data_IF_541678009632
#
_entry.id   IF_541678009632
#
_cell.length_a   1.000
_cell.length_b   1.000
_cell.length_c   1.000
_cell.angle_alpha   90.00
_cell.angle_beta   90.00
_cell.angle_gamma   90.00
#
_symmetry.space_group_name_H-M   'P 1'
#
loop_
_entity.id
_entity.type
_entity.pdbx_description
1 polymer ?
#
# COMPACT_ATOMS: atom_id res chain seq x y z
N UNK A 1 70.89 41.43 -14.80
CA UNK A 1 69.87 42.10 -14.34
C UNK A 1 68.76 42.28 -14.92
N UNK A 2 67.40 42.24 -14.66
CA UNK A 2 66.22 42.82 -15.18
C UNK A 2 65.07 41.77 -15.13
N UNK A 3 64.81 41.41 -13.71
CA UNK A 3 63.14 41.42 -13.24
C UNK A 3 62.08 41.42 -14.13
N UNK A 4 61.29 40.76 -15.00
CA UNK A 4 59.91 40.45 -15.44
C UNK A 4 59.20 40.19 -14.26
N UNK A 5 58.45 40.80 -13.78
CA UNK A 5 57.03 40.30 -13.40
C UNK A 5 56.19 39.41 -14.39
N UNK A 6 55.73 39.07 -14.03
CA UNK A 6 53.82 38.62 -14.50
C UNK A 6 52.84 37.91 -13.03
N UNK A 7 52.02 38.72 -13.62
CA UNK A 7 51.48 38.70 -12.38
C UNK A 7 50.52 37.31 -12.61
N UNK A 8 49.84 36.79 -11.38
CA UNK A 8 48.76 35.73 -11.53
C UNK A 8 47.23 36.89 -11.71
N UNK A 9 45.97 35.81 -12.33
CA UNK A 9 45.31 36.20 -12.40
C UNK A 9 44.08 34.37 -12.17
N UNK A 10 43.59 34.43 -11.27
CA UNK A 10 43.07 33.43 -10.63
C UNK A 10 41.63 33.36 -11.27
N UNK A 11 41.19 32.63 -12.38
CA UNK A 11 40.06 32.73 -12.55
C UNK A 11 39.51 31.42 -11.55
N UNK A 12 38.56 31.78 -11.04
CA UNK A 12 37.83 30.99 -10.10
C UNK A 12 36.67 30.34 -10.94
N UNK A 13 36.20 29.05 -11.27
CA UNK A 13 35.49 28.84 -11.83
C UNK A 13 34.31 28.10 -10.87
N UNK A 14 33.74 29.16 -10.38
CA UNK A 14 32.21 28.59 -9.72
C UNK A 14 31.24 27.68 -10.34
N UNK A 15 32.00 26.29 -10.32
CA UNK A 15 31.05 24.97 -10.45
C UNK A 15 29.87 25.01 -10.22
N UNK A 16 28.30 25.89 -10.06
CA UNK A 16 27.27 25.78 -10.03
C UNK A 16 26.62 24.73 -9.78
N UNK A 17 26.79 23.04 -9.29
CA UNK A 17 26.36 21.55 -9.45
C UNK A 17 24.78 21.68 -9.00
N UNK A 18 23.73 22.63 -10.48
CA UNK A 18 22.98 22.25 -10.28
C UNK A 18 22.10 20.44 -10.11
N UNK A 19 22.13 20.76 -8.71
CA UNK A 19 21.09 19.18 -8.42
C UNK A 19 19.75 19.14 -9.01
N UNK A 20 19.67 18.34 -10.32
CA UNK A 20 18.55 18.18 -10.79
C UNK A 20 17.56 18.12 -9.24
N UNK A 21 16.79 18.40 -9.35
CA UNK A 21 15.15 18.94 -8.74
C UNK A 21 14.85 17.50 -8.77
N UNK A 22 14.50 16.66 -7.99
CA UNK A 22 13.31 15.38 -8.03
C UNK A 22 12.48 15.35 -9.04
N UNK A 23 12.38 14.79 -9.96
CA UNK A 23 11.51 14.32 -10.94
C UNK A 23 9.93 14.41 -10.17
N UNK A 24 9.44 15.42 -10.12
CA UNK A 24 7.62 15.09 -9.85
C UNK A 24 6.78 14.57 -10.14
N UNK A 25 6.37 12.96 -9.08
CA UNK A 25 5.68 12.32 -9.12
C UNK A 25 4.25 12.75 -9.29
N UNK A 26 3.90 11.93 -11.03
CA UNK A 26 2.40 11.99 -11.38
C UNK A 26 1.82 11.12 -11.06
N UNK A 27 0.68 11.53 -10.87
CA UNK A 27 -0.50 10.72 -11.06
C UNK A 27 -1.71 10.43 -11.73
N UNK A 28 -2.46 9.47 -11.65
CA UNK A 28 -3.61 9.05 -12.98
C UNK A 28 -4.52 10.21 -12.40
N UNK A 29 -5.32 10.90 -12.92
CA UNK A 29 -6.15 12.23 -12.52
C UNK A 29 -7.28 11.83 -11.79
N UNK A 30 -7.70 10.25 -11.82
CA UNK A 30 -8.63 9.98 -10.47
C UNK A 30 -8.27 9.37 -9.06
N UNK A 31 -6.86 9.54 -8.80
CA UNK A 31 -6.02 9.76 -7.77
C UNK A 31 -5.94 10.65 -7.21
N UNK A 32 -5.59 10.52 -5.82
CA UNK A 32 -5.19 11.50 -5.16
C UNK A 32 -3.17 10.95 -4.82
N UNK A 33 -2.55 11.44 -4.79
CA UNK A 33 -1.38 11.20 -4.29
C UNK A 33 -0.93 11.58 -3.44
N UNK A 34 -0.12 10.84 -2.13
CA UNK A 34 0.49 11.24 -0.77
C UNK A 34 1.98 10.23 -0.79
N UNK A 35 3.03 10.86 0.07
CA UNK A 35 4.26 9.70 0.74
C UNK A 35 4.26 9.47 1.64
N UNK A 36 4.72 8.83 2.31
CA UNK A 36 5.21 8.64 3.81
C UNK A 36 6.83 7.87 3.83
N UNK A 37 7.72 8.97 4.34
CA UNK A 37 8.80 8.51 4.70
C UNK A 37 8.69 7.44 5.67
N UNK A 38 9.92 6.55 5.48
CA UNK A 38 10.12 5.32 6.19
C UNK A 38 11.37 5.21 6.75
N UNK A 39 12.53 5.97 6.41
CA UNK A 39 13.81 6.48 6.96
C UNK A 39 14.88 5.54 6.62
N UNK A 40 14.58 4.44 5.59
CA UNK A 40 15.64 3.54 5.26
C UNK A 40 15.18 2.88 4.28
N UNK A 41 16.36 2.21 3.48
CA UNK A 41 15.78 1.87 2.03
C UNK A 41 15.38 0.87 1.88
N UNK A 42 13.91 1.15 1.31
CA UNK A 42 13.07 0.38 1.15
C UNK A 42 13.23 -0.88 0.32
N UNK A 43 12.81 -2.46 0.20
CA UNK A 43 12.62 -3.78 -0.14
C UNK A 43 11.70 -3.98 -0.55
N UNK A 44 11.11 -4.68 -1.50
CA UNK A 44 9.56 -5.03 -2.37
C UNK A 44 8.84 -5.62 -1.72
N UNK A 45 9.39 -5.75 -0.48
CA UNK A 45 7.58 -5.90 0.35
C UNK A 45 6.82 -5.17 0.70
N UNK A 46 6.09 -4.62 0.52
CA UNK A 46 4.84 -3.86 0.85
C UNK A 46 3.24 -4.45 1.02
N UNK A 47 3.12 -3.96 2.20
CA UNK A 47 1.49 -4.92 2.50
C UNK A 47 0.46 -3.82 3.72
N UNK A 48 -0.42 -3.75 3.30
CA UNK A 48 -1.68 -2.76 3.65
C UNK A 48 -2.07 -4.13 4.78
N UNK A 49 -2.23 -2.93 6.55
CA UNK A 49 -2.74 -3.35 7.35
C UNK A 49 -3.40 -2.75 8.14
N UNK A 50 -4.36 -2.80 9.64
CA UNK A 50 -4.92 -1.83 10.07
C UNK A 50 -3.88 -0.98 10.76
N UNK A 51 -4.40 -0.16 10.13
CA UNK A 51 -3.58 1.31 10.74
C UNK A 51 -2.34 1.92 10.42
N UNK A 52 -1.29 1.18 9.08
CA UNK A 52 -0.87 1.05 8.31
C UNK A 52 -0.02 -0.07 7.32
N UNK A 53 0.83 0.02 7.33
CA UNK A 53 1.84 -0.75 6.30
C UNK A 53 2.59 -1.67 6.39
N UNK A 54 3.11 -2.72 6.49
CA UNK A 54 4.18 -3.40 6.54
C UNK A 54 5.39 -3.41 5.12
N UNK A 55 6.27 -2.96 6.07
CA UNK A 55 7.27 -2.46 4.66
C UNK A 55 8.94 -2.99 4.72
N UNK A 56 9.48 -3.89 4.14
CA UNK A 56 10.62 -4.76 4.25
C UNK A 56 11.76 -2.91 3.90
N UNK A 57 12.62 -2.93 4.91
CA UNK A 57 13.87 -1.99 5.02
C UNK A 57 15.25 -3.18 5.17
N UNK A 58 16.31 -2.24 4.64
CA UNK A 58 17.62 -2.18 4.92
C UNK A 58 18.56 -2.60 3.66
N UNK A 59 19.93 -3.02 3.58
CA UNK A 59 20.59 -3.07 2.55
C UNK A 59 19.87 -4.12 1.41
N UNK A 60 20.05 -4.24 0.29
CA UNK A 60 19.82 -5.28 -0.49
C UNK A 60 21.09 -6.36 -0.27
N UNK A 61 20.67 -7.77 -0.21
CA UNK A 61 21.59 -8.96 -0.51
C UNK A 61 22.79 -8.67 0.28
N UNK A 62 21.74 -8.38 1.83
CA UNK A 62 22.98 -8.56 2.75
C UNK A 62 22.90 -9.50 4.09
N UNK A 63 23.40 -10.33 4.24
CA UNK A 63 23.04 -11.66 5.63
C UNK A 63 22.50 -10.68 6.54
N UNK A 64 21.14 -11.45 6.69
CA UNK A 64 20.90 -10.55 7.80
C UNK A 64 20.62 -8.89 7.73
N UNK A 65 21.17 -8.39 6.93
CA UNK A 65 20.86 -6.87 7.39
C UNK A 65 19.24 -6.36 6.50
N UNK A 66 18.63 -7.26 6.42
CA UNK A 66 16.90 -6.75 6.39
C UNK A 66 16.29 -7.07 7.39
N UNK A 67 15.32 -6.50 7.32
CA UNK A 67 14.01 -6.44 8.17
C UNK A 67 12.41 -6.25 7.68
N UNK A 68 11.55 -6.59 8.06
CA UNK A 68 10.14 -5.88 7.92
C UNK A 68 9.91 -4.86 9.24
N UNK A 69 9.33 -4.01 8.48
CA UNK A 69 9.02 -2.76 9.48
C UNK A 69 6.78 -2.73 10.06
N UNK A 70 6.62 -1.95 10.51
CA UNK A 70 5.52 -1.43 10.71
C UNK A 70 5.55 -0.46 10.98
N UNK A 71 5.26 0.34 9.37
CA UNK A 71 4.97 1.89 9.44
C UNK A 71 3.15 1.95 9.26
N UNK A 72 3.26 3.16 10.89
CA UNK A 72 1.51 3.52 11.16
C UNK A 72 1.09 4.32 9.96
N UNK A 73 -0.08 4.81 10.19
CA UNK A 73 -0.72 5.81 9.08
C UNK A 73 0.38 7.21 9.62
N UNK A 74 0.09 7.33 11.26
CA UNK A 74 1.20 8.73 11.52
C UNK A 74 2.54 8.50 11.39
N UNK A 75 2.92 7.56 10.76
CA UNK A 75 4.72 7.49 10.64
C UNK A 75 5.82 6.99 11.88
N UNK A 76 4.93 6.61 12.59
CA UNK A 76 5.44 6.00 13.42
C UNK A 76 5.78 4.38 13.09
N UNK A 77 7.09 3.96 13.17
CA UNK A 77 7.88 2.49 13.08
C UNK A 77 8.06 1.90 14.29
N UNK A 78 7.94 0.22 14.17
CA UNK A 78 7.95 -0.63 14.82
C UNK A 78 8.72 -2.25 13.88
N UNK A 79 10.04 -2.51 14.27
CA UNK A 79 10.05 -3.88 13.61
C UNK A 79 9.65 -4.94 13.93
N UNK A 80 9.47 -5.83 13.05
CA UNK A 80 8.26 -7.04 12.75
C UNK A 80 9.06 -7.98 12.95
N UNK A 81 9.63 -8.38 11.82
CA UNK A 81 10.23 -9.44 11.32
C UNK A 81 12.08 -8.95 11.20
N UNK A 82 12.81 -9.95 11.70
CA UNK A 82 14.25 -9.33 11.85
C UNK A 82 15.11 -10.37 11.16
N UNK A 83 16.71 -10.71 10.39
CA UNK A 83 17.21 -11.30 10.17
C UNK A 83 17.16 -11.32 8.68
N UNK A 84 16.58 -11.48 8.12
CA UNK A 84 16.27 -11.44 6.67
C UNK A 84 17.38 -10.79 5.78
N UNK A 85 17.63 -11.38 4.64
CA UNK A 85 18.83 -11.07 3.82
C UNK A 85 18.67 -10.08 2.30
N UNK A 86 17.76 -10.70 1.44
CA UNK A 86 17.14 -10.37 0.58
C UNK A 86 15.48 -10.30 0.48
N UNK A 87 14.37 -9.79 0.77
CA UNK A 87 13.43 -9.80 0.84
C UNK A 87 13.12 -8.98 -0.71
N UNK A 88 11.97 -10.77 -1.50
CA UNK A 88 11.20 -10.68 -2.44
C UNK A 88 10.13 -9.86 -2.31
N UNK A 89 9.58 -10.04 -1.55
CA UNK A 89 7.81 -9.36 -1.65
C UNK A 89 7.32 -10.34 0.24
N UNK A 90 6.30 -9.61 0.25
CA UNK A 90 5.37 -9.61 1.06
C UNK A 90 3.99 -9.78 1.33
N UNK A 91 2.84 -10.74 0.99
CA UNK A 91 1.25 -10.72 1.53
C UNK A 91 0.95 -10.70 3.40
N UNK A 92 -0.01 -10.46 3.59
CA UNK A 92 -0.53 -10.31 4.67
C UNK A 92 -1.95 -10.91 4.46
N UNK A 93 -1.84 -12.15 5.38
CA UNK A 93 -3.64 -12.35 6.05
C UNK A 93 -4.18 -11.89 6.94
N UNK A 94 -4.86 -10.73 6.67
CA UNK A 94 -5.71 -9.98 7.90
C UNK A 94 -6.55 -10.92 8.76
N UNK A 95 -7.45 -11.90 7.62
CA UNK A 95 -8.23 -12.89 8.63
C UNK A 95 -7.27 -13.39 9.92
N UNK A 96 -6.23 -14.30 9.86
CA UNK A 96 -5.64 -14.98 10.11
C UNK A 96 -4.37 -14.24 11.48
N UNK A 97 -4.24 -13.18 10.55
CA UNK A 97 -3.04 -12.27 11.35
C UNK A 97 -1.61 -12.63 11.15
N UNK A 98 -1.54 -13.47 9.59
CA UNK A 98 -0.15 -14.07 9.30
C UNK A 98 0.51 -13.10 8.33
N UNK A 99 2.07 -12.74 8.67
CA UNK A 99 2.64 -12.37 7.77
C UNK A 99 3.32 -12.65 6.58
N UNK A 100 3.53 -13.23 4.86
CA UNK A 100 4.54 -14.21 4.55
C UNK A 100 4.92 -13.30 3.82
N UNK A 101 6.42 -13.21 3.62
CA UNK A 101 7.58 -12.88 3.44
C UNK A 101 9.12 -13.90 2.67
N UNK A 102 8.83 -13.41 1.38
CA UNK A 102 10.25 -14.39 0.56
C UNK A 102 11.41 -13.45 0.99
N UNK A 103 12.51 -14.53 1.29
CA UNK A 103 13.78 -14.38 1.48
C UNK A 103 14.69 -14.68 0.81
N UNK A 104 15.48 -14.05 -0.35
CA UNK A 104 16.78 -14.61 -1.19
C UNK A 104 17.73 -14.55 -0.44
N UNK A 105 18.68 -15.36 -0.32
CA UNK A 105 19.58 -14.68 1.08
C UNK A 105 20.68 -16.08 1.15
N UNK A 106 20.52 -17.07 0.74
CA UNK A 106 21.53 -18.07 0.64
C UNK A 106 23.06 -17.89 -0.41
N UNK A 107 22.68 -16.89 -1.32
CA UNK A 107 23.77 -16.47 -2.45
C UNK A 107 24.16 -14.96 -1.65
N UNK A 108 24.14 -14.84 -0.41
CA UNK A 108 25.01 -13.51 0.22
C UNK A 108 25.85 -14.60 1.16
N UNK A 109 25.65 -15.69 1.46
CA UNK A 109 26.59 -16.44 2.46
C UNK A 109 25.47 -16.17 4.28
N UNK A 110 24.09 -16.18 4.02
CA UNK A 110 23.31 -16.04 4.89
C UNK A 110 22.71 -17.56 5.29
N UNK A 111 23.05 -17.41 6.80
CA UNK A 111 22.33 -18.98 7.29
C UNK A 111 20.93 -19.78 6.91
N UNK A 112 20.13 -18.61 6.61
CA UNK A 112 18.43 -18.46 6.15
C UNK A 112 18.22 -17.77 4.90
N UNK A 113 17.10 -18.16 4.43
CA UNK A 113 16.99 -17.65 2.64
C UNK A 113 16.81 -18.53 1.83
N UNK A 114 16.62 -18.22 0.27
CA UNK A 114 15.79 -19.23 -0.70
C UNK A 114 14.62 -19.93 -0.12
N UNK A 115 13.42 -19.06 0.71
CA UNK A 115 12.45 -19.51 0.88
C UNK A 115 11.01 -18.75 1.58
N UNK A 116 10.02 -18.85 2.28
CA UNK A 116 9.50 -18.30 2.42
C UNK A 116 9.21 -18.22 4.14
N UNK A 117 8.79 -17.15 4.23
CA UNK A 117 8.83 -17.37 6.30
C UNK A 117 7.12 -16.64 6.64
N UNK A 118 6.16 -17.57 7.41
CA UNK A 118 4.77 -17.14 8.01
C UNK A 118 5.18 -16.55 9.74
N UNK A 119 4.98 -15.21 9.76
CA UNK A 119 5.01 -14.79 10.71
C UNK A 119 3.59 -14.53 11.34
N UNK A 120 3.17 -15.39 12.53
CA UNK A 120 1.77 -15.30 12.93
C UNK A 120 1.67 -13.82 13.96
N UNK A 121 0.46 -13.18 14.79
CA UNK A 121 0.37 -12.18 15.19
C UNK A 121 1.27 -11.05 14.48
N UNK A 122 1.27 -10.82 13.27
CA UNK A 122 2.19 -9.76 12.72
C UNK A 122 1.97 -7.94 13.17
N UNK A 123 0.63 -8.18 13.45
CA UNK A 123 0.12 -6.64 13.56
C UNK A 123 0.54 -6.56 15.29
N UNK A 124 0.28 -7.32 16.27
CA UNK A 124 1.89 -7.02 17.28
C UNK A 124 3.40 -7.80 17.30
N UNK A 125 3.25 -8.31 16.35
CA UNK A 125 5.14 -8.92 16.77
C UNK A 125 5.81 -7.45 16.83
N UNK A 126 6.77 -7.86 17.50
CA UNK A 126 7.98 -6.95 17.87
C UNK A 126 9.39 -7.36 18.03
N UNK A 127 9.66 -7.25 16.79
CA UNK A 127 11.23 -7.99 16.08
C UNK A 127 11.26 -9.51 16.49
N UNK A 128 10.67 -9.50 16.10
CA UNK A 128 10.50 -11.43 16.03
C UNK A 128 11.60 -11.78 15.11
N UNK A 129 12.85 -12.64 15.63
CA UNK A 129 13.49 -13.37 14.37
C UNK A 129 12.95 -14.08 12.99
N UNK A 130 13.71 -13.74 11.79
CA UNK A 130 13.16 -14.43 10.87
C UNK A 130 13.54 -16.04 11.05
N UNK A 131 14.21 -16.50 11.81
CA UNK A 131 14.74 -18.08 12.03
C UNK A 131 13.78 -18.85 13.08
N UNK A 132 13.52 -20.04 12.28
CA UNK A 132 12.07 -21.08 13.29
C UNK A 132 11.27 -20.41 12.52
N UNK A 133 10.68 -19.45 11.59
CA UNK A 133 9.40 -19.23 10.76
C UNK A 133 9.51 -19.47 9.66
N UNK A 134 10.35 -19.98 9.17
CA UNK A 134 10.44 -20.90 7.94
C UNK A 134 9.20 -22.08 7.76
N UNK A 135 8.39 -21.63 6.37
CA UNK A 135 7.58 -22.75 6.11
C UNK A 135 7.79 -23.89 5.74
N UNK A 136 9.15 -23.67 4.98
CA UNK A 136 9.93 -25.33 4.54
C UNK A 136 11.75 -24.49 4.13
N UNK A 137 12.34 -25.91 4.38
CA UNK A 137 13.76 -25.55 4.99
C UNK A 137 14.35 -24.64 3.91
N UNK A 138 15.53 -23.56 4.51
CA UNK A 138 16.26 -22.62 3.38
C UNK A 138 17.16 -23.67 2.40
N UNK A 139 16.82 -22.87 1.39
CA UNK A 139 17.31 -23.74 -0.18
C UNK A 139 15.63 -24.13 -0.81
N UNK A 140 14.94 -23.92 -0.39
CA UNK A 140 13.96 -25.24 -0.80
C UNK A 140 13.29 -24.25 -2.45
N UNK A 141 13.78 -22.70 -2.19
CA UNK A 141 12.88 -22.01 -3.40
C UNK A 141 14.43 -21.25 -4.09
N UNK A 142 15.24 -21.62 -4.57
CA UNK A 142 16.43 -20.93 -5.08
C UNK A 142 16.19 -19.60 -5.13
N UNK A 143 15.43 -18.60 -5.91
CA UNK A 143 15.12 -17.31 -5.76
C UNK A 143 13.27 -17.31 -5.29
N UNK A 144 13.56 -17.18 -4.12
CA UNK A 144 11.82 -16.69 -3.96
C UNK A 144 11.96 -15.28 -4.21
N UNK A 145 11.03 -14.43 -4.79
CA UNK A 145 10.67 -13.83 -5.36
C UNK A 145 9.57 -12.84 -5.11
N UNK A 146 8.41 -13.55 -5.12
CA UNK A 146 6.85 -13.05 -5.14
C UNK A 146 6.16 -13.46 -3.91
N UNK A 147 4.90 -13.37 -3.35
CA UNK A 147 4.20 -13.97 -2.77
C UNK A 147 2.72 -13.93 -2.82
N UNK A 148 2.02 -14.72 -2.90
CA UNK A 148 0.62 -14.26 -2.97
C UNK A 148 0.01 -15.60 -1.85
N UNK A 149 -1.32 -15.03 -1.16
CA UNK A 149 -2.14 -15.51 -0.62
C UNK A 149 -2.98 -16.56 -1.33
N UNK A 150 -3.13 -18.03 -0.85
CA UNK A 150 -3.48 -19.12 -1.28
C UNK A 150 -4.74 -19.68 -0.33
N UNK A 151 -5.60 -20.17 -1.02
CA UNK A 151 -6.50 -21.00 0.18
C UNK A 151 -6.44 -21.83 0.92
N UNK A 152 -5.01 -22.75 1.07
CA UNK A 152 -4.39 -23.78 1.23
C UNK A 152 -2.99 -23.61 1.56
N UNK A 153 -2.79 -22.35 1.50
CA UNK A 153 -1.34 -22.06 1.68
C UNK A 153 -1.04 -20.85 1.18
N UNK A 154 0.07 -20.46 0.55
CA UNK A 154 0.96 -19.25 -0.40
C UNK A 154 1.40 -20.09 -1.97
N UNK A 155 1.13 -18.63 -2.40
CA UNK A 155 2.05 -18.84 -3.81
C UNK A 155 2.89 -18.05 -3.42
N UNK A 156 4.59 -18.79 -4.34
CA UNK A 156 6.03 -18.57 -4.20
C UNK A 156 6.05 -18.34 -5.25
N UNK A 157 6.81 -17.40 -6.13
CA UNK A 157 7.58 -17.17 -7.05
C UNK A 157 9.29 -17.61 -7.11
N UNK A 158 9.59 -18.09 -8.06
CA UNK A 158 10.85 -18.62 -7.85
C UNK A 158 11.69 -17.65 -9.36
N UNK A 159 12.59 -16.99 -9.60
CA UNK A 159 13.07 -16.51 -10.22
C UNK A 159 14.25 -16.68 -11.25
N UNK A 160 14.26 -18.25 -10.83
CA UNK A 160 15.63 -18.90 -11.58
C UNK A 160 15.88 -18.62 -13.21
N UNK A 161 14.60 -18.00 -13.90
CA UNK A 161 14.74 -17.53 -15.09
C UNK A 161 15.18 -18.67 -16.30
N UNK A 162 15.54 -18.14 -17.29
CA UNK A 162 15.89 -19.04 -18.50
C UNK A 162 14.88 -20.60 -18.50
N UNK A 163 13.62 -20.44 -18.47
CA UNK A 163 12.53 -21.51 -18.70
C UNK A 163 12.51 -22.72 -17.26
N UNK A 164 13.66 -22.39 -16.13
CA UNK A 164 13.79 -23.08 -15.17
C UNK A 164 12.31 -22.07 -13.88
N UNK A 165 12.06 -21.04 -14.37
CA UNK A 165 10.73 -20.24 -13.34
C UNK A 165 9.84 -21.11 -12.92
N UNK A 166 9.31 -20.84 -11.59
CA UNK A 166 8.40 -21.62 -11.31
C UNK A 166 7.42 -20.54 -10.41
N UNK A 167 6.26 -21.04 -10.28
CA UNK A 167 5.39 -20.51 -9.24
C UNK A 167 4.95 -21.82 -8.13
N UNK A 168 5.33 -21.15 -7.34
CA UNK A 168 5.39 -23.22 -6.26
C UNK A 168 4.13 -23.08 -5.29
N UNK A 169 3.11 -23.80 -4.90
CA UNK A 169 2.64 -23.46 -3.81
C UNK A 169 3.33 -24.03 -2.65
N UNK A 170 3.70 -23.71 -1.42
CA UNK A 170 3.90 -23.47 -0.18
C UNK A 170 2.97 -24.37 1.07
N UNK A 171 2.67 -25.13 1.03
CA UNK A 171 2.10 -25.60 2.47
C UNK A 171 2.22 -27.12 2.91
N UNK A 172 1.55 -26.75 4.42
CA UNK A 172 2.36 -28.18 5.10
C UNK A 172 3.55 -28.48 5.49
N UNK A 173 4.81 -27.64 4.95
CA UNK A 173 6.20 -28.46 5.02
C UNK A 173 6.56 -28.58 3.40
N UNK A 174 5.80 -28.47 2.53
CA UNK A 174 5.74 -28.66 1.42
C UNK A 174 6.39 -27.75 0.52
N UNK A 175 6.99 -27.81 -0.49
CA UNK A 175 6.91 -27.34 -1.99
C UNK A 175 6.42 -28.32 -3.37
N UNK A 176 5.45 -27.29 -4.03
CA UNK A 176 4.73 -28.14 -4.64
C UNK A 176 4.73 -27.00 -5.87
N UNK A 177 5.31 -27.89 -7.14
CA UNK A 177 5.34 -26.45 -8.73
C UNK A 177 3.92 -26.82 -8.94
N UNK A 178 3.31 -25.33 -9.75
CA UNK A 178 2.12 -25.38 -10.07
C UNK A 178 2.25 -24.77 -11.59
N UNK A 179 3.34 -23.51 -11.63
CA UNK A 179 3.40 -22.87 -12.77
C UNK A 179 5.00 -23.22 -13.34
N UNK A 180 5.45 -23.84 -14.60
CA UNK A 180 7.03 -23.89 -14.65
C UNK A 180 7.07 -23.77 -15.97
N UNK A 181 8.44 -23.78 -16.53
CA UNK A 181 9.00 -23.12 -17.60
C UNK A 181 8.63 -21.77 -17.96
N UNK A 182 9.12 -20.88 -16.35
CA UNK A 182 8.99 -19.52 -16.40
C UNK A 182 10.55 -19.15 -16.69
N UNK A 183 10.53 -17.91 -17.16
CA UNK A 183 11.85 -16.94 -17.13
C UNK A 183 12.30 -16.33 -15.84
N UNK A 184 12.13 -14.83 -15.69
CA UNK A 184 12.06 -14.53 -14.71
C UNK A 184 10.82 -14.20 -13.73
N UNK A 185 10.25 -14.90 -12.67
CA UNK A 185 9.11 -15.01 -12.38
C UNK A 185 9.15 -13.36 -11.32
N UNK A 186 8.16 -12.61 -11.61
CA UNK A 186 8.16 -11.58 -10.91
C UNK A 186 6.83 -11.62 -9.94
N UNK A 187 5.88 -10.53 -10.53
CA UNK A 187 4.68 -10.28 -9.47
C UNK A 187 3.93 -11.29 -9.26
N UNK A 188 2.86 -12.18 -8.79
CA UNK A 188 1.64 -13.12 -8.74
C UNK A 188 0.45 -12.26 -7.59
N UNK A 189 -0.44 -12.52 -8.62
CA UNK A 189 -2.19 -11.85 -7.53
C UNK A 189 -2.88 -13.49 -7.94
N UNK A 190 -3.60 -13.47 -6.81
CA UNK A 190 -4.83 -14.33 -6.95
C UNK A 190 -6.35 -13.64 -7.12
N UNK A 191 -7.25 -13.96 -8.51
CA UNK A 191 -8.30 -13.88 -8.72
C UNK A 191 -9.61 -14.46 -7.59
N UNK A 192 -10.66 -13.58 -8.11
CA UNK A 192 -11.49 -14.43 -6.88
C UNK A 192 -12.02 -15.76 -7.56
N UNK A 193 -11.88 -16.24 -8.11
CA UNK A 193 -12.17 -17.18 -8.86
C UNK A 193 -11.05 -18.62 -8.24
N UNK A 194 -9.79 -18.20 -7.93
CA UNK A 194 -8.39 -19.17 -7.15
C UNK A 194 -7.53 -19.17 -8.58
N UNK A 195 -8.31 -18.45 -9.75
CA UNK A 195 -6.59 -18.90 -11.22
C UNK A 195 -6.07 -17.65 -10.66
N UNK A 196 -4.71 -17.84 -11.18
CA UNK A 196 -3.24 -17.19 -11.06
C UNK A 196 -3.48 -16.10 -11.61
N UNK A 197 -3.08 -14.76 -11.41
CA UNK A 197 -1.99 -14.09 -12.65
C UNK A 197 -0.58 -13.88 -12.37
N UNK A 198 -0.02 -14.25 -13.47
CA UNK A 198 1.70 -14.61 -13.06
C UNK A 198 2.34 -13.55 -14.12
N UNK A 199 3.03 -12.34 -13.61
CA UNK A 199 3.91 -11.40 -14.59
C UNK A 199 5.45 -12.13 -14.49
N UNK A 200 5.59 -11.85 -15.44
CA UNK A 200 7.57 -12.73 -15.41
C UNK A 200 7.87 -11.31 -16.61
N UNK A 201 9.40 -10.86 -16.86
CA UNK A 201 10.33 -10.89 -17.30
C UNK A 201 10.92 -11.77 -18.50
N UNK A 202 10.39 -12.01 -19.37
CA UNK A 202 11.15 -12.78 -20.75
C UNK A 202 12.79 -13.12 -20.62
N UNK A 203 13.49 -13.86 -21.08
CA UNK A 203 14.94 -13.63 -21.40
C UNK A 203 15.41 -12.42 -22.87
N UNK A 204 13.74 -12.31 -23.48
CA UNK A 204 14.24 -11.27 -24.11
C UNK A 204 14.55 -9.92 -23.66
N UNK A 205 14.03 -10.12 -22.02
CA UNK A 205 13.35 -8.59 -21.22
C UNK A 205 12.33 -7.80 -21.84
N UNK A 206 11.45 -8.70 -22.35
CA UNK A 206 10.03 -7.77 -22.64
C UNK A 206 9.36 -8.81 -21.37
N UNK A 207 8.15 -7.82 -20.81
CA UNK A 207 7.45 -8.65 -19.90
C UNK A 207 6.24 -9.27 -20.40
N UNK A 208 5.63 -10.13 -19.71
CA UNK A 208 4.47 -10.56 -20.33
C UNK A 208 3.82 -11.09 -18.76
N UNK A 209 2.05 -11.23 -19.15
CA UNK A 209 1.35 -11.22 -18.17
C UNK A 209 0.23 -12.28 -18.18
N UNK A 210 0.37 -12.97 -17.60
CA UNK A 210 -0.64 -14.70 -18.01
C UNK A 210 -1.66 -15.01 -16.94
N UNK A 211 -2.33 -15.67 -17.13
CA UNK A 211 -3.63 -16.03 -16.25
C UNK A 211 -3.57 -18.02 -16.57
N UNK A 212 -3.53 -18.55 -15.48
CA UNK A 212 -3.17 -19.72 -14.52
C UNK A 212 -4.23 -19.90 -14.15
N UNK A 213 -5.29 -21.70 -14.04
CA UNK A 213 -6.08 -22.00 -13.28
C UNK A 213 -5.02 -22.44 -12.20
N UNK A 214 -5.48 -22.60 -10.98
CA UNK A 214 -4.76 -23.02 -9.78
C UNK A 214 -4.56 -24.67 -10.27
N UNK A 215 -4.48 -25.06 -10.73
CA UNK A 215 -3.89 -26.39 -11.16
C UNK A 215 -2.26 -26.02 -12.06
N UNK A 216 -2.38 -24.78 -12.62
CA UNK A 216 -1.17 -24.25 -13.38
C UNK A 216 -1.50 -24.41 -14.88
N UNK A 217 -2.40 -24.61 -15.18
CA UNK A 217 -3.22 -24.51 -16.84
C UNK A 217 -3.01 -23.45 -17.28
N UNK A 218 -2.78 -23.07 -18.42
CA UNK A 218 -2.50 -21.49 -19.00
C UNK A 218 -4.13 -21.46 -19.33
N UNK A 219 -4.87 -20.51 -18.84
CA UNK A 219 -5.85 -19.77 -19.32
C UNK A 219 -5.67 -18.98 -20.53
N UNK A 220 -5.18 -17.91 -20.41
CA UNK A 220 -4.80 -16.89 -21.19
C UNK A 220 -3.61 -15.92 -21.11
N UNK A 221 -3.16 -15.36 -21.95
CA UNK A 221 -1.86 -14.54 -22.09
C UNK A 221 -2.65 -13.06 -22.37
N UNK A 222 -2.54 -12.20 -21.04
CA UNK A 222 -3.29 -10.87 -20.64
C UNK A 222 -2.26 -9.91 -21.69
N UNK A 223 -1.31 -10.21 -21.00
CA UNK A 223 -0.70 -8.99 -22.39
C UNK A 223 1.38 -9.51 -22.34
N UNK A 224 1.52 -9.05 -23.39
CA UNK A 224 3.18 -9.52 -23.94
C UNK A 224 3.27 -10.47 -24.79
N UNK A 225 4.64 -10.56 -25.28
CA UNK A 225 5.40 -9.80 -24.67
C UNK A 225 5.84 -8.15 -25.25
N UNK A 226 5.98 -7.56 -24.20
CA UNK A 226 6.16 -5.81 -24.71
C UNK A 226 7.13 -5.22 -23.54
N UNK A 227 7.31 -4.18 -23.78
CA UNK A 227 8.28 -3.09 -23.19
C UNK A 227 6.89 -2.08 -22.63
N UNK A 228 5.43 -1.80 -23.21
CA UNK A 228 4.81 -0.58 -22.72
C UNK A 228 4.34 -1.05 -20.88
N UNK A 229 4.95 -2.32 -20.49
CA UNK A 229 4.57 -2.21 -18.88
C UNK A 229 6.18 -3.10 -18.33
N UNK A 230 6.12 -3.50 -16.92
CA UNK A 230 7.16 -3.92 -16.13
C UNK A 230 6.27 -5.18 -15.73
N UNK A 231 6.88 -6.36 -14.98
CA UNK A 231 6.39 -7.01 -14.08
C UNK A 231 7.53 -7.62 -13.00
N UNK A 232 7.37 -6.40 -12.12
CA UNK A 232 8.70 -6.62 -11.12
C UNK A 232 7.31 -7.24 -10.01
N UNK A 233 6.29 -6.63 -9.55
CA UNK A 233 5.12 -6.81 -8.94
C UNK A 233 3.65 -6.52 -9.68
N UNK A 234 2.82 -6.98 -9.32
CA UNK A 234 1.54 -6.75 -9.04
C UNK A 234 0.47 -6.81 -8.24
N UNK A 235 -0.34 -6.19 -8.53
CA UNK A 235 -1.70 -5.66 -7.49
C UNK A 235 -2.78 -6.00 -8.49
N UNK A 236 -4.15 -6.49 -8.09
CA UNK A 236 -5.31 -6.30 -8.35
C UNK A 236 -6.04 -5.31 -7.56
N UNK A 237 -6.66 -4.43 -8.52
CA UNK A 237 -7.66 -3.30 -8.75
C UNK A 237 -8.55 -3.56 -8.35
N UNK A 238 -9.59 -2.90 -7.33
CA UNK A 238 -11.05 -3.04 -7.48
C UNK A 238 -11.68 -2.76 -8.23
N UNK A 239 -11.60 -1.91 -9.30
CA UNK A 239 -12.10 -2.81 -10.93
C UNK A 239 -11.96 -3.40 -11.63
N UNK A 240 -11.09 -4.25 -11.35
CA UNK A 240 -10.25 -5.54 -11.68
C UNK A 240 -9.72 -5.42 -12.71
N UNK A 241 -8.80 -4.11 -13.04
CA UNK A 241 -7.39 -4.02 -13.61
C UNK A 241 -6.22 -4.34 -12.70
N UNK A 242 -5.54 -4.58 -13.38
CA UNK A 242 -4.17 -4.89 -12.96
C UNK A 242 -2.88 -4.18 -13.11
N UNK A 243 -2.88 -3.77 -11.88
CA UNK A 243 -1.85 -2.66 -11.57
C UNK A 243 -0.23 -3.41 -11.70
N UNK A 244 0.74 -2.28 -12.54
CA UNK A 244 1.96 -3.92 -12.61
C UNK A 244 3.28 -2.80 -12.70
N UNK A 245 3.83 -2.44 -11.80
CA UNK A 245 5.43 -2.26 -11.60
C UNK A 245 7.00 -2.65 -12.44
N UNK A 246 8.00 -1.66 -12.45
CA UNK A 246 9.27 -2.19 -13.01
C UNK A 246 9.30 -1.35 -14.08
N UNK A 247 8.14 -0.62 -14.80
CA UNK A 247 8.55 -0.01 -16.14
C UNK A 247 9.76 0.38 -16.07
N UNK A 248 10.60 0.55 -17.22
CA UNK A 248 11.49 1.42 -17.92
C UNK A 248 11.55 2.84 -17.25
N UNK A 249 12.18 3.45 -16.65
CA UNK A 249 11.71 4.70 -15.68
C UNK A 249 11.00 4.87 -14.43
N UNK A 250 10.60 3.93 -14.33
CA UNK A 250 10.09 3.38 -12.49
C UNK A 250 8.42 3.81 -12.59
N UNK A 251 7.58 4.06 -14.11
CA UNK A 251 6.11 3.82 -14.00
C UNK A 251 5.79 2.68 -13.71
N UNK A 252 4.31 2.92 -12.75
CA UNK A 252 3.34 1.71 -13.01
C UNK A 252 2.42 1.96 -13.99
N UNK A 253 1.91 0.98 -14.23
CA UNK A 253 0.88 0.88 -15.12
C UNK A 253 -0.51 -0.03 -14.90
N UNK A 254 -1.77 0.54 -15.31
CA UNK A 254 -3.27 -0.13 -14.76
C UNK A 254 -3.52 -1.06 -15.71
N UNK A 255 -3.31 -2.07 -16.26
CA UNK A 255 -3.54 -3.26 -17.28
C UNK A 255 -5.18 -3.79 -17.16
N UNK A 256 -5.66 -3.61 -18.37
CA UNK A 256 -7.25 -3.97 -18.20
C UNK A 256 -6.91 -5.39 -18.81
N UNK A 257 -7.45 -6.76 -17.56
CA UNK A 257 -7.20 -8.20 -18.31
C UNK A 257 -8.50 -8.50 -19.45
N UNK A 258 -9.07 -7.52 -19.78
CA UNK A 258 -10.39 -8.13 -21.04
C UNK A 258 -9.59 -7.94 -22.38
N UNK A 259 -8.59 -6.61 -22.63
CA UNK A 259 -8.36 -6.43 -23.80
C UNK A 259 -6.52 -6.18 -23.59
N UNK A 260 -6.23 -6.10 -22.49
CA UNK A 260 -4.67 -6.50 -22.55
C UNK A 260 -4.13 -4.61 -22.35
N UNK A 261 -4.94 -3.51 -22.95
CA UNK A 261 -4.86 -2.11 -22.91
C UNK A 261 -3.80 -1.70 -21.92
N UNK A 262 -3.17 -0.43 -21.70
CA UNK A 262 -2.99 -0.45 -20.54
C UNK A 262 -3.14 1.25 -20.33
N UNK A 263 -2.92 1.71 -19.30
CA UNK A 263 -2.74 3.34 -18.68
C UNK A 263 -1.81 3.45 -17.55
N UNK A 264 -0.71 4.73 -17.68
CA UNK A 264 -0.37 5.01 -16.59
C UNK A 264 -0.99 5.42 -15.19
N UNK A 265 -0.62 4.87 -14.36
CA UNK A 265 -1.31 5.13 -12.77
C UNK A 265 0.01 6.22 -12.08
N UNK A 266 1.28 5.65 -12.44
CA UNK A 266 1.97 6.54 -11.67
C UNK A 266 3.33 6.89 -12.17
N UNK A 267 4.06 8.22 -12.89
CA UNK A 267 5.28 7.95 -13.61
C UNK A 267 6.00 8.99 -12.51
N UNK A 268 6.99 8.84 -12.40
CA UNK A 268 8.59 9.47 -12.37
C UNK A 268 9.11 9.43 -10.79
N UNK A 269 8.55 7.75 -10.59
CA UNK A 269 9.62 6.96 -9.57
C UNK A 269 10.86 6.45 -9.78
N UNK A 270 11.79 6.48 -8.86
CA UNK A 270 13.41 5.67 -9.89
C UNK A 270 13.09 4.07 -10.49
N UNK A 271 12.14 3.42 -9.33
CA UNK A 271 11.88 2.29 -9.88
C UNK A 271 11.29 1.31 -8.77
N UNK A 272 10.08 1.29 -9.44
CA UNK A 272 8.91 0.73 -9.15
C UNK A 272 9.25 -0.66 -9.04
N UNK A 273 9.08 -1.31 -7.48
CA UNK A 273 9.19 -2.24 -7.31
C UNK A 273 8.07 -2.73 -6.03
N UNK A 274 7.52 -3.11 -4.86
CA UNK A 274 6.60 -3.65 -4.34
C UNK A 274 5.26 -3.25 -4.36
N UNK A 275 3.82 -3.31 -4.69
CA UNK A 275 2.87 -3.07 -4.65
C UNK A 275 2.18 -3.84 -4.05
N UNK A 276 1.26 -2.89 -3.27
CA UNK A 276 -0.04 -3.61 -2.69
C UNK A 276 -1.34 -2.69 -2.55
N UNK A 277 -2.77 -3.28 -3.14
CA UNK A 277 -3.60 -3.11 -3.21
C UNK A 277 -5.07 -3.32 -1.94
N UNK A 278 -5.06 -1.94 -1.03
CA UNK A 278 -5.65 -2.41 0.19
C UNK A 278 -6.92 -2.56 -0.19
N UNK A 279 -7.70 -4.31 -0.21
CA UNK A 279 -9.04 -4.22 -0.81
C UNK A 279 -9.91 -3.76 0.06
N UNK A 280 -9.88 -3.14 1.28
CA UNK A 280 -10.67 -2.46 2.52
C UNK A 280 -10.51 -0.93 1.86
N UNK A 281 -10.34 -0.24 1.53
CA UNK A 281 -10.05 0.79 1.25
C UNK A 281 -9.58 1.28 -0.64
N UNK A 282 -9.52 0.06 -1.37
CA UNK A 282 -8.77 0.42 -2.03
C UNK A 282 -7.38 1.22 -2.62
N UNK A 283 -7.07 1.71 -1.85
CA UNK A 283 -5.59 2.33 -1.67
C UNK A 283 -3.98 1.46 -2.23
N UNK A 284 -3.79 1.96 -2.94
CA UNK A 284 -2.64 0.96 -3.46
C UNK A 284 -1.22 1.89 -3.12
N UNK A 285 -0.39 1.46 -2.70
CA UNK A 285 0.65 1.59 -1.47
C UNK A 285 2.11 0.97 -2.76
N UNK A 286 2.49 1.61 -3.59
CA UNK A 286 4.20 1.53 -4.19
C UNK A 286 5.44 1.70 -3.41
N UNK A 287 6.42 0.96 -3.71
CA UNK A 287 7.89 1.42 -3.14
C UNK A 287 8.51 1.42 -4.21
N UNK A 288 9.55 2.54 -3.83
CA UNK A 288 10.42 2.52 -5.33
C UNK A 288 12.03 2.68 -4.85
N UNK A 289 12.31 1.47 -5.40
CA UNK A 289 14.03 1.47 -4.84
C UNK A 289 15.24 1.23 -5.98
N UNK A 290 16.29 1.44 -5.90
CA UNK A 290 17.21 1.66 -7.10
C UNK A 290 18.45 1.15 -6.87
N UNK A 291 17.98 -0.18 -5.91
CA UNK A 291 19.33 -1.44 -5.24
C UNK A 291 20.77 -0.89 -5.80
N UNK A 292 21.00 0.59 -5.56
CA UNK A 292 22.29 0.88 -5.99
C UNK A 292 22.63 2.44 -4.93
N UNK A 293 22.23 2.48 -3.69
CA UNK A 293 22.12 3.52 -2.53
C UNK A 293 22.17 4.69 -2.77
N UNK A 294 22.50 5.18 -4.26
CA UNK A 294 22.88 6.52 -4.02
C UNK A 294 21.77 7.37 -4.01
N UNK A 295 20.50 6.78 -4.70
CA UNK A 295 19.40 7.82 -5.18
C UNK A 295 17.91 6.68 -4.93
N UNK A 296 18.20 6.20 -3.65
CA UNK A 296 17.23 5.56 -3.24
C UNK A 296 15.98 6.39 -2.38
N UNK A 297 14.90 6.04 -2.64
CA UNK A 297 13.63 6.52 -2.77
C UNK A 297 12.99 5.58 -0.88
N UNK A 298 13.38 6.43 -0.31
CA UNK A 298 12.77 5.73 1.29
C UNK A 298 11.56 6.03 1.82
N UNK A 299 11.08 6.28 0.87
CA UNK A 299 8.99 6.06 0.92
C UNK A 299 8.23 5.66 0.24
N UNK A 300 7.03 4.99 0.76
CA UNK A 300 5.84 4.64 0.60
C UNK A 300 4.52 5.71 0.03
N UNK A 301 4.72 5.58 -1.47
CA UNK A 301 4.03 6.48 -2.35
C UNK A 301 2.57 6.09 -2.41
N UNK A 302 1.68 6.53 -1.78
CA UNK A 302 -0.04 6.08 -1.50
C UNK A 302 -0.72 6.82 -2.83
N UNK A 303 -1.68 6.14 -3.89
CA UNK A 303 -2.35 6.73 -4.69
C UNK A 303 -3.74 6.12 -3.69
N UNK A 304 -4.82 7.06 -3.20
CA UNK A 304 -6.55 7.41 -2.96
C UNK A 304 -7.15 7.49 -4.60
N UNK A 305 -7.95 6.50 -4.35
CA UNK A 305 -9.07 6.68 -5.16
C UNK A 305 -9.95 8.00 -5.26
N UNK A 306 -9.82 8.72 -5.79
CA UNK A 306 -11.32 9.78 -5.36
C UNK A 306 -12.50 9.22 -5.09
N UNK A 307 -13.11 8.17 -6.09
CA UNK A 307 -14.14 7.36 -6.26
C UNK A 307 -14.32 6.41 -5.10
N UNK A 308 -13.88 6.65 -4.09
CA UNK A 308 -13.52 5.89 -2.76
C UNK A 308 -13.98 7.15 -1.58
N UNK A 309 -13.62 8.14 -2.38
CA UNK A 309 -14.39 9.31 -1.03
C UNK A 309 -15.42 9.12 -1.26
N UNK A 310 -15.96 9.69 0.12
CA UNK A 310 -17.13 9.80 0.35
C UNK A 310 -17.48 11.27 0.78
N UNK A 311 -18.14 12.66 -0.30
CA UNK A 311 -18.64 13.50 0.33
C UNK A 311 -19.38 13.62 1.24
N UNK A 312 -18.58 14.89 2.56
CA UNK A 312 -20.04 15.51 3.32
C UNK A 312 -21.43 15.71 2.49
N UNK A 313 -22.97 14.93 3.17
CA UNK A 313 -23.59 14.78 2.51
C UNK A 313 -24.65 16.35 2.95
N UNK A 314 -24.32 17.27 2.60
CA UNK A 314 -24.93 18.88 2.73
C UNK A 314 -25.70 19.50 1.26
N UNK A 315 -26.17 20.33 0.84
CA UNK A 315 -26.03 20.55 -0.07
C UNK A 315 -24.70 20.75 -0.69
N UNK A 316 -24.74 19.91 -2.09
CA UNK A 316 -23.44 19.73 -3.13
C UNK A 316 -22.50 21.17 -3.06
N UNK A 317 -22.91 22.29 -2.72
CA UNK A 317 -22.37 23.38 -3.14
C UNK A 317 -21.39 23.86 -2.03
N UNK A 318 -21.61 22.85 -0.34
CA UNK A 318 -21.06 23.61 0.82
C UNK A 318 -20.37 22.54 1.45
N UNK A 319 -20.17 21.12 1.19
CA UNK A 319 -19.80 20.01 1.56
C UNK A 319 -18.61 19.28 0.47
N UNK A 320 -17.83 19.89 0.19
CA UNK A 320 -16.99 18.98 -0.53
C UNK A 320 -15.05 19.78 -0.11
N UNK A 321 -15.19 20.78 1.11
CA UNK A 321 -14.14 21.36 1.58
C UNK A 321 -13.20 19.73 2.00
N UNK A 322 -13.95 19.19 2.53
CA UNK A 322 -13.40 17.57 3.07
C UNK A 322 -14.40 16.21 2.31
N UNK A 323 -13.82 15.34 2.16
CA UNK A 323 -14.19 13.71 1.96
C UNK A 323 -13.51 13.25 2.99
N UNK A 324 -14.26 12.03 3.18
CA UNK A 324 -13.94 11.47 4.25
C UNK A 324 -13.34 9.93 3.46
N UNK A 325 -12.37 9.54 4.07
CA UNK A 325 -11.85 8.23 3.23
C UNK A 325 -11.78 7.07 4.15
N UNK A 326 -11.64 5.77 3.81
CA UNK A 326 -11.79 4.49 4.56
C UNK A 326 -13.02 3.97 4.97
N UNK A 327 -14.59 4.55 4.79
CA UNK A 327 -15.20 4.19 5.16
C UNK A 327 -16.43 4.11 4.46
N UNK A 328 -17.07 3.20 3.94
CA UNK A 328 -18.71 3.51 3.38
C UNK A 328 -19.93 4.45 4.19
N UNK A 329 -20.23 5.73 3.50
CA UNK A 329 -21.52 5.74 4.26
C UNK A 329 -22.86 5.29 4.09
N UNK A 330 -23.87 4.60 4.46
CA UNK A 330 -25.29 4.42 4.71
C UNK A 330 -26.46 5.16 5.27
N UNK A 331 -27.31 5.07 4.89
CA UNK A 331 -28.48 5.63 5.75
C UNK A 331 -28.91 4.24 6.42
N UNK A 332 -29.27 4.93 7.79
CA UNK A 332 -29.90 4.19 8.93
C UNK A 332 -30.81 4.14 8.48
N UNK A 333 -31.68 4.30 7.67
CA UNK A 333 -33.30 4.00 7.24
C UNK A 333 -33.44 4.86 5.76
N UNK A 334 -34.02 3.74 5.27
CA UNK A 334 -34.21 4.39 3.70
C UNK A 334 -34.49 5.85 3.73
N UNK A 335 -34.84 6.62 2.30
CA UNK A 335 -35.00 7.90 2.85
C UNK A 335 -33.96 8.92 3.33
N UNK A 336 -33.10 8.21 4.12
CA UNK A 336 -32.61 9.42 5.14
C UNK A 336 -30.77 9.77 4.77
N UNK A 337 -30.55 10.24 5.33
CA UNK A 337 -29.37 11.03 4.93
C UNK A 337 -27.92 9.82 5.33
N UNK A 338 -27.18 9.42 4.43
CA UNK A 338 -26.34 8.25 4.93
C UNK A 338 -25.14 8.90 5.56
N UNK A 339 -25.09 8.35 6.57
CA UNK A 339 -24.42 9.49 7.75
C UNK A 339 -23.37 8.05 9.35
N UNK A 340 -23.41 7.03 8.41
CA UNK A 340 -23.26 5.67 9.67
C UNK A 340 -22.44 4.69 8.60
N UNK A 341 -20.97 4.82 9.18
CA UNK A 341 -20.13 3.48 8.99
C UNK A 341 -20.81 2.46 9.50
N UNK A 342 -21.23 1.21 8.99
CA UNK A 342 -21.98 0.55 9.62
C UNK A 342 -21.14 -0.88 9.69
N UNK A 343 -20.35 -1.46 10.19
CA UNK A 343 -19.44 -2.40 9.95
C UNK A 343 -19.72 -3.94 11.19
N UNK A 344 -19.60 -4.93 10.57
CA UNK A 344 -19.95 -6.06 11.52
C UNK A 344 -18.38 -6.57 12.11
N UNK A 345 -18.24 -6.61 13.33
CA UNK A 345 -17.01 -7.12 13.48
C UNK A 345 -16.28 -8.66 13.14
N UNK A 346 -15.43 -8.53 12.61
CA UNK A 346 -14.36 -9.52 11.67
C UNK A 346 -14.87 -9.12 10.33
N UNK A 347 -15.87 -8.53 9.92
CA UNK A 347 -16.43 -8.72 8.08
C UNK A 347 -15.42 -7.55 7.63
N UNK A 348 -15.65 -7.75 6.08
CA UNK A 348 -14.45 -6.92 5.20
C UNK A 348 -14.10 -5.24 5.43
N UNK A 349 -15.17 -4.92 6.12
CA UNK A 349 -15.21 -3.62 6.50
C UNK A 349 -14.50 -3.09 7.71
N UNK A 350 -14.08 -4.18 8.17
CA UNK A 350 -13.10 -4.33 9.86
C UNK A 350 -12.08 -4.39 9.24
N UNK A 351 -11.06 -3.16 9.82
CA UNK A 351 -9.70 -2.61 8.74
C UNK A 351 -8.77 -4.00 9.30
N UNK A 352 -8.95 -4.61 10.80
CA UNK A 352 -8.48 -5.65 11.06
C UNK A 352 -8.60 -7.02 10.50
N UNK A 353 -9.85 -7.34 10.31
CA UNK A 353 -10.74 -8.28 9.85
C UNK A 353 -11.02 -9.30 10.60
N UNK A 354 -10.71 -8.86 12.28
CA UNK A 354 -11.01 -10.07 13.24
C UNK A 354 -12.26 -10.13 13.96
N UNK A 355 -13.29 -10.71 14.10
CA UNK A 355 -14.27 -10.82 15.00
C UNK A 355 -13.70 -11.39 16.62
N UNK A 356 -13.36 -10.15 17.16
CA UNK A 356 -12.71 -10.22 18.43
C UNK A 356 -13.59 -8.71 19.61
N UNK A 357 -14.80 -8.49 18.92
CA UNK A 357 -15.85 -7.49 19.75
C UNK A 357 -15.45 -6.05 19.06
N UNK A 358 -14.47 -5.99 18.59
CA UNK A 358 -14.21 -4.74 18.13
C UNK A 358 -14.02 -4.27 16.61
N UNK A 359 -14.48 -3.29 16.46
CA UNK A 359 -14.38 -2.85 14.60
C UNK A 359 -13.18 -1.77 14.49
N UNK A 360 -12.52 -1.58 14.02
CA UNK A 360 -11.29 -1.01 13.60
C UNK A 360 -11.47 -0.34 11.87
N UNK A 361 -12.44 0.75 12.05
CA UNK A 361 -12.27 1.96 11.32
C UNK A 361 -10.71 2.46 10.66
N UNK A 362 -10.91 2.57 9.33
CA UNK A 362 -9.75 3.44 8.84
C UNK A 362 -9.62 5.21 8.08
N UNK A 363 -10.51 5.16 9.55
CA UNK A 363 -10.82 6.66 8.87
C UNK A 363 -9.94 7.77 8.19
N UNK A 364 -10.12 7.74 7.49
CA UNK A 364 -9.15 9.21 6.75
C UNK A 364 -10.21 10.36 6.27
N UNK A 365 -9.21 11.56 5.91
CA UNK A 365 -9.86 13.36 5.89
C UNK A 365 -9.50 13.77 4.30
N UNK A 366 -9.60 13.80 2.82
CA UNK A 366 -8.81 14.57 2.44
C UNK A 366 -9.23 15.56 2.14
N UNK A 367 -8.63 16.26 2.05
CA UNK A 367 -8.67 18.24 1.77
C UNK A 367 -8.41 18.57 0.38
N UNK A 368 -9.56 19.57 0.01
CA UNK A 368 -8.97 20.32 -1.54
C UNK A 368 -9.17 19.39 -2.84
N UNK A 369 -10.15 18.33 -2.60
CA UNK A 369 -10.23 17.13 -3.41
C UNK A 369 -10.62 17.84 -4.66
N UNK A 370 -10.15 17.87 -5.72
CA UNK A 370 -11.17 17.84 -7.10
C UNK A 370 -11.94 17.04 -7.71
N UNK A 371 -13.03 16.54 -6.94
CA UNK A 371 -13.39 15.56 -7.32
C UNK A 371 -15.14 15.96 -8.39
N UNK A 372 -14.67 14.62 -9.71
CA UNK A 372 -15.44 14.94 -10.98
C UNK A 372 -16.86 15.03 -10.60
N UNK A 373 -17.32 13.66 -9.83
CA UNK A 373 -18.78 13.75 -8.90
C UNK A 373 -19.61 15.02 -8.51
N UNK A 374 -18.37 15.88 -8.17
CA UNK A 374 -18.96 16.64 -7.63
C UNK A 374 -18.48 18.26 -7.95
N UNK A 375 -18.96 18.56 -9.77
CA UNK A 375 -18.98 19.72 -10.53
C UNK A 375 -19.21 20.73 -9.82
N UNK A 376 -19.90 20.91 -9.13
CA UNK A 376 -20.60 22.46 -8.74
C UNK A 376 -19.58 22.95 -7.31
N UNK A 377 -18.63 22.35 -6.92
CA UNK A 377 -18.61 22.46 -5.69
C UNK A 377 -16.80 22.56 -6.19
N UNK A 378 -16.03 23.58 -6.64
CA UNK A 378 -14.51 23.60 -7.28
C UNK A 378 -13.64 23.40 -5.48
N UNK A 379 -12.47 22.48 -6.13
CA UNK A 379 -11.49 22.56 -5.17
C UNK A 379 -11.05 24.12 -4.64
N UNK A 380 -10.88 24.47 -3.20
CA UNK A 380 -10.77 25.29 -2.85
C UNK A 380 -8.99 25.42 -1.62
N UNK A 381 -8.15 25.94 -1.84
CA UNK A 381 -7.29 26.03 -0.49
C UNK A 381 -7.95 26.00 0.84
N UNK A 382 -7.75 24.95 1.79
CA UNK A 382 -8.06 25.31 3.16
C UNK A 382 -7.52 26.15 4.11
N UNK A 383 -7.69 26.64 4.80
CA UNK A 383 -7.38 27.71 5.69
C UNK A 383 -7.50 27.12 7.58
N UNK A 384 -8.43 26.40 7.66
CA UNK A 384 -8.38 25.37 8.70
C UNK A 384 -9.54 24.37 8.91
N UNK A 385 -8.76 23.87 10.03
CA UNK A 385 -9.94 22.67 10.66
C UNK A 385 -10.39 22.55 11.87
N UNK A 386 -11.24 22.35 11.99
CA UNK A 386 -11.78 21.58 13.51
C UNK A 386 -12.00 20.41 14.24
N UNK A 387 -11.37 19.88 15.06
CA UNK A 387 -11.94 18.74 15.57
C UNK A 387 -13.58 19.05 16.64
N UNK A 388 -14.72 19.15 15.71
CA UNK A 388 -16.11 19.79 16.85
C UNK A 388 -16.26 18.85 17.37
N UNK A 389 -16.25 17.63 16.95
CA UNK A 389 -16.78 16.22 18.34
C UNK A 389 -15.90 14.70 18.08
N UNK A 390 -15.34 14.51 19.02
CA UNK A 390 -14.37 13.00 19.04
C UNK A 390 -15.78 12.25 20.09
N UNK A 391 -16.68 11.32 20.18
CA UNK A 391 -17.19 10.40 21.36
C UNK A 391 -17.52 9.26 21.08
N UNK A 392 -16.86 8.26 21.89
CA UNK A 392 -16.07 8.62 22.97
C UNK A 392 -14.80 9.23 22.12
N UNK A 393 -13.70 9.95 23.24
CA UNK A 393 -12.56 10.13 22.60
C UNK A 393 -11.59 8.96 22.04
N UNK A 394 -11.37 9.90 20.79
CA UNK A 394 -10.27 9.49 19.83
C UNK A 394 -9.19 9.42 19.26
N UNK A 395 -7.83 9.14 19.62
CA UNK A 395 -6.58 9.96 19.78
C UNK A 395 -6.15 9.73 18.67
N UNK A 396 -6.51 8.86 17.95
CA UNK A 396 -6.16 8.25 16.58
C UNK A 396 -6.51 9.59 15.47
N UNK A 397 -7.83 10.23 15.83
CA UNK A 397 -8.66 11.36 15.07
C UNK A 397 -8.01 12.46 15.22
N UNK A 398 -7.17 12.62 16.90
CA UNK A 398 -7.13 13.50 17.11
C UNK A 398 -5.45 14.03 16.48
N UNK A 399 -4.64 12.87 16.42
CA UNK A 399 -3.30 13.02 15.75
C UNK A 399 -3.92 13.23 14.76
N UNK A 400 -4.34 12.48 13.56
CA UNK A 400 -4.71 12.69 12.31
C UNK A 400 -5.20 14.30 12.14
N UNK A 401 -5.55 15.28 12.81
CA UNK A 401 -6.26 16.64 12.76
C UNK A 401 -5.32 17.25 13.36
N UNK A 402 -4.87 16.92 13.88
CA UNK A 402 -3.07 17.36 14.22
C UNK A 402 -2.33 17.69 13.38
N UNK A 403 -1.90 16.55 12.50
CA UNK A 403 -1.13 16.44 10.99
C UNK A 403 -1.47 17.50 10.09
N UNK A 404 -2.79 17.18 10.09
CA UNK A 404 -3.76 18.35 9.09
C UNK A 404 -3.34 20.10 9.68
N UNK A 405 -3.51 19.79 10.81
CA UNK A 405 -3.10 21.08 11.60
C UNK A 405 -1.88 21.64 10.95
N UNK A 406 -0.41 21.05 11.04
CA UNK A 406 0.56 20.96 10.54
C UNK A 406 0.73 21.47 9.21
N UNK A 407 0.43 21.17 8.31
CA UNK A 407 0.01 20.80 7.08
C UNK A 407 -0.82 21.88 6.15
N UNK A 408 -1.36 22.89 6.94
CA UNK A 408 -2.21 24.52 6.56
C UNK A 408 -1.47 25.38 6.06
N UNK A 409 -1.96 26.20 5.19
CA UNK A 409 -2.99 25.89 4.46
C UNK A 409 -2.68 24.71 3.27
N UNK A 410 -3.81 24.02 3.13
CA UNK A 410 -3.91 22.80 1.86
C UNK A 410 -4.07 23.30 0.68
N UNK A 411 -3.23 23.58 0.04
CA UNK A 411 -3.80 24.62 -1.21
C UNK A 411 -4.63 23.42 -2.31
N UNK A 412 -3.94 22.19 -2.43
CA UNK A 412 -4.33 21.28 -3.01
C UNK A 412 -4.71 19.45 -2.99
N UNK A 413 -5.48 18.50 -3.16
CA UNK A 413 -5.41 17.87 -3.07
C UNK A 413 -4.71 16.76 -1.78
N UNK A 414 -4.95 16.37 -0.83
CA UNK A 414 -4.20 15.88 0.14
C UNK A 414 -5.07 15.10 1.08
N UNK A 415 -4.70 13.96 1.54
CA UNK A 415 -5.23 13.00 2.30
C UNK A 415 -4.16 12.79 3.81
N UNK A 416 -5.13 12.74 4.54
CA UNK A 416 -4.59 12.41 6.42
C UNK A 416 -5.31 11.30 6.42
N UNK A 417 -4.49 10.28 6.83
CA UNK A 417 -5.05 8.90 7.90
C UNK A 417 -5.20 9.00 9.30
N UNK A 418 -5.54 8.32 9.77
CA UNK A 418 -5.70 8.20 11.38
C UNK A 418 -4.99 6.39 10.99
N UNK A 419 -4.28 6.19 12.46
CA UNK A 419 -3.91 5.09 12.58
C UNK A 419 -5.03 3.89 13.35
N UNK A 420 -6.46 3.95 12.63
CA UNK A 420 -7.48 3.38 12.76
C UNK A 420 -7.88 3.98 14.35
N UNK A 421 -9.72 3.78 13.85
CA UNK A 421 -10.46 3.78 14.84
C UNK A 421 -11.34 3.01 15.30
N UNK A 422 -10.87 2.04 16.68
CA UNK A 422 -11.52 1.59 17.48
C UNK A 422 -12.77 1.40 17.82
N UNK A 423 -13.79 1.05 17.73
CA UNK A 423 -15.17 0.82 18.07
C UNK A 423 -16.01 -0.42 18.77
N UNK A 424 -15.15 -0.58 19.94
CA UNK A 424 -15.93 -1.80 20.46
C UNK A 424 -17.41 -2.11 20.94
N UNK A 425 -18.01 -3.30 20.84
CA UNK A 425 -19.41 -3.73 20.97
C UNK A 425 -19.81 -3.64 22.16
N UNK A 426 -20.83 -3.61 22.44
CA UNK A 426 -21.05 -3.45 24.30
C UNK A 426 -21.66 -4.30 24.61
N UNK A 427 -21.53 -4.69 25.28
CA UNK A 427 -21.83 -5.61 26.42
C UNK A 427 -23.30 -5.09 27.25
N UNK A 428 -24.51 -5.50 27.80
CA UNK A 428 -25.45 -4.77 28.49
C UNK A 428 -25.02 -5.54 29.92
N UNK A 429 -25.82 -5.34 30.62
CA UNK A 429 -25.61 -6.01 31.85
C UNK A 429 -26.35 -7.26 31.98
N UNK A 430 -27.41 -7.85 30.99
CA UNK A 430 -28.21 -8.98 30.71
C UNK A 430 -26.97 -9.81 29.99
N UNK A 431 -25.57 -9.89 29.64
CA UNK A 431 -24.70 -10.86 28.72
C UNK A 431 -25.10 -10.22 27.29
N UNK A 432 -25.89 -9.65 27.31
CA UNK A 432 -27.00 -9.38 25.20
C UNK A 432 -25.45 -8.36 24.99
N UNK A 433 -25.10 -8.96 24.08
CA UNK A 433 -23.94 -8.09 22.90
C UNK A 433 -24.95 -6.84 22.42
N UNK A 434 -24.66 -5.38 21.93
CA UNK A 434 -24.93 -4.38 20.71
C UNK A 434 -23.92 -4.15 20.13
N UNK A 435 -24.58 -3.20 19.35
CA UNK A 435 -23.96 -2.12 18.75
C UNK A 435 -22.79 -0.99 19.33
N UNK A 436 -21.32 -0.98 19.20
CA UNK A 436 -20.71 0.03 19.35
C UNK A 436 -20.99 1.19 18.47
N UNK A 437 -20.72 2.09 19.47
CA UNK A 437 -20.70 3.40 18.16
C UNK A 437 -19.81 5.05 18.84
N UNK A 438 -19.34 5.29 17.97
CA UNK A 438 -18.35 6.52 17.39
C UNK A 438 -19.09 7.31 16.85
N UNK A 439 -19.07 8.51 17.14
CA UNK A 439 -19.39 9.52 16.19
C UNK A 439 -18.33 10.89 16.48
N UNK A 440 -17.74 11.47 15.17
CA UNK A 440 -16.60 12.41 14.36
C UNK A 440 -17.27 12.95 13.49
N UNK A 441 -17.23 14.53 14.41
CA UNK A 441 -17.83 15.59 13.77
C UNK A 441 -16.34 16.59 13.48
N UNK A 442 -16.25 16.91 12.28
CA UNK A 442 -15.04 17.71 11.71
C UNK A 442 -15.89 19.01 11.13
N UNK A 443 -15.35 19.89 10.82
CA UNK A 443 -14.78 21.18 10.39
C UNK A 443 -14.16 22.02 9.30
N UNK A 444 -14.38 22.04 8.35
CA UNK A 444 -13.24 22.60 7.68
C UNK A 444 -13.61 24.42 6.88
N UNK A 445 -13.04 24.63 6.71
CA UNK A 445 -12.97 26.37 6.37
C UNK A 445 -11.99 26.57 4.95
N UNK A 446 -12.10 27.35 3.81
CA UNK A 446 -11.99 27.94 2.98
C UNK A 446 -11.19 28.91 3.05
N UNK A 447 -9.77 28.99 2.55
CA UNK A 447 -9.52 30.29 2.35
C UNK A 447 -9.30 31.57 1.78
N UNK A 448 -10.02 30.89 0.39
CA UNK A 448 -10.44 31.88 -0.50
C UNK A 448 -11.61 32.80 -0.63
N UNK A 449 -11.92 34.24 -0.74
CA UNK A 449 -13.11 34.55 -0.98
C UNK A 449 -13.74 35.03 0.25
N UNK A 450 -15.22 34.65 0.42
CA UNK A 450 -15.91 34.46 1.41
C UNK A 450 -15.92 33.46 2.07
N UNK A 451 -15.39 32.56 3.26
CA UNK A 451 -14.52 31.56 3.72
C UNK A 451 -16.27 30.49 3.79
N UNK A 452 -15.86 29.39 3.17
CA UNK A 452 -17.39 28.36 2.70
C UNK A 452 -16.56 27.55 4.37
N UNK A 453 -18.01 26.90 4.61
CA UNK A 453 -17.73 26.12 6.09
C UNK A 453 -18.10 24.95 5.78
N UNK A 454 -17.10 23.69 5.31
CA UNK A 454 -17.63 22.56 5.70
C UNK A 454 -17.86 21.67 7.05
N UNK A 455 -18.53 20.94 7.23
CA UNK A 455 -19.44 20.27 8.32
C UNK A 455 -19.45 18.89 8.22
N UNK A 456 -18.67 18.06 8.10
CA UNK A 456 -19.24 16.43 8.92
C UNK A 456 -19.33 16.26 9.75
N UNK A 457 -19.99 15.39 9.86
CA UNK A 457 -20.48 14.07 10.97
C UNK A 457 -20.38 12.85 10.49
N UNK A 458 -19.66 11.70 10.64
CA UNK A 458 -19.70 10.51 10.56
C UNK A 458 -20.39 9.60 11.82
N UNK A 459 -20.40 8.84 11.76
CA UNK A 459 -21.67 7.61 12.80
C UNK A 459 -20.53 6.43 12.95
N UNK A 460 -19.57 5.96 13.09
CA UNK A 460 -19.07 4.58 12.88
C UNK A 460 -19.45 3.84 14.21
N UNK A 461 -20.15 2.76 13.23
CA UNK A 461 -21.07 1.37 14.14
C UNK A 461 -20.60 -0.24 14.01
N UNK A 462 -19.85 -0.30 15.40
CA UNK A 462 -19.98 -1.73 15.40
C UNK A 462 -20.85 -2.69 15.33
N UNK A 463 -21.41 -3.18 14.44
CA UNK A 463 -22.35 -4.52 14.89
C UNK A 463 -21.31 -5.77 15.64
N UNK A 464 -22.21 -6.58 16.57
CA UNK A 464 -21.26 -8.01 16.48
C UNK A 464 -21.27 -9.01 15.58
N UNK A 465 -20.39 -9.87 15.91
CA UNK A 465 -20.15 -10.98 14.40
C UNK A 465 -21.54 -11.14 14.32
N UNK A 466 -21.73 -11.88 13.11
CA UNK A 466 -22.90 -12.89 12.66
C UNK A 466 -22.24 -14.36 13.76
N UNK A 467 -23.76 -14.77 14.10
CA UNK A 467 -23.57 -15.81 14.80
C UNK A 467 -23.23 -17.38 13.76
#
# INVERSE_FOLDING_TARGET
MRKLELSCAAMAAILVTATAAPAAVTVAPDYLYASQYVGETTQSCVASAAGGTFVAVGPGFTAGGQRVVFVSESGATRDVLVGLSSVGDCAYDRANDVLYVTDNGLETGASTGDTVYALPFASAATAVPAAGHEMVPAGSIPNAASVALAPAGVYVGDASGSGAGTVDLVSGGSVVPVVTGLDFTGGIAVEPGGNLLVAQTLASFASDLRRYADDGTLLAVLSGPTFDHGSYDIARLEDGRVAITGVWNGDVVALDPSDGSTSALVSGLTFATGIDADPATGRISILSSSFTGAEEDLTIHRLVPIDRLVAGRGSGKKECLAEVYGVELVPKKPGKKARHAICSDGASCDADGRADGTCTFPVGVCLAVADHRLPDCPAAAIAAIELRKAKPPMPAVETMVASIQASLPVAEGSCFFSDGVAVPVVTTRHGKTKAGKAILKLRVVSAEGKPRKDTDKVKLVCEPAAP
#
